data_IF_794929481884
#
_entry.id   IF_794929481884
#
_cell.length_a   1.000
_cell.length_b   1.000
_cell.length_c   1.000
_cell.angle_alpha   90.00
_cell.angle_beta   90.00
_cell.angle_gamma   90.00
#
_symmetry.space_group_name_H-M   'P 1'
#
loop_
_entity.id
_entity.type
_entity.pdbx_description
1 polymer ?
#
# COMPACT_ATOMS: atom_id res chain seq x y z
N UNK A 1 13.09 -14.04 20.77
CA UNK A 1 12.26 -13.40 19.66
C UNK A 1 10.62 -12.44 19.91
N UNK A 2 10.51 -11.13 19.83
CA UNK A 2 9.44 -11.05 20.42
C UNK A 2 8.63 -11.08 19.26
N UNK A 3 7.71 -11.87 19.73
CA UNK A 3 5.83 -12.27 19.39
C UNK A 3 4.75 -11.19 18.77
N UNK A 4 4.98 -10.88 17.76
CA UNK A 4 4.40 -10.10 17.00
C UNK A 4 2.86 -10.43 17.71
N UNK A 5 2.07 -9.47 18.14
CA UNK A 5 0.39 -9.44 18.57
C UNK A 5 -0.27 -9.58 17.44
N UNK A 6 -1.49 -10.41 17.74
CA UNK A 6 -2.40 -10.80 16.83
C UNK A 6 -2.90 -9.65 15.96
N UNK A 7 -3.10 -8.87 17.14
CA UNK A 7 -3.86 -6.98 16.84
C UNK A 7 -3.17 -6.44 15.64
N UNK A 8 -1.53 -6.83 15.71
CA UNK A 8 -0.43 -5.81 14.71
C UNK A 8 -0.58 -7.00 13.32
N UNK A 9 -0.52 -8.02 13.51
CA UNK A 9 -0.79 -8.69 12.28
C UNK A 9 -1.93 -8.57 11.54
N UNK A 10 -3.62 -8.69 11.97
CA UNK A 10 -4.53 -8.13 11.56
C UNK A 10 -4.80 -6.67 11.04
N UNK A 11 -3.53 -5.70 11.61
CA UNK A 11 -3.49 -4.65 11.03
C UNK A 11 -2.87 -4.21 9.65
N UNK A 12 -2.26 -4.97 10.02
CA UNK A 12 -1.21 -5.28 9.10
C UNK A 12 -2.13 -5.69 7.46
N UNK A 13 -2.15 -7.19 8.09
CA UNK A 13 -3.20 -7.98 6.91
C UNK A 13 -4.37 -6.85 6.21
N UNK A 14 -5.08 -5.53 7.27
CA UNK A 14 -5.60 -4.73 6.26
C UNK A 14 -5.57 -3.73 6.17
N UNK A 15 -4.11 -3.13 6.37
CA UNK A 15 -3.78 -2.38 5.17
C UNK A 15 -3.57 -2.58 4.01
N UNK A 16 -2.25 -4.40 3.83
CA UNK A 16 -2.13 -4.88 3.01
C UNK A 16 -3.19 -5.17 1.46
N UNK A 17 -3.89 -5.68 2.51
CA UNK A 17 -5.63 -5.63 1.60
C UNK A 17 -6.00 -4.89 1.05
N UNK A 18 -6.12 -3.56 1.73
CA UNK A 18 -6.88 -2.30 1.16
C UNK A 18 -5.69 -2.19 -0.14
N UNK A 19 -4.54 -1.68 0.06
CA UNK A 19 -3.58 -1.02 -1.02
C UNK A 19 -3.83 -2.50 -2.15
N UNK A 20 -3.43 -3.38 -2.11
CA UNK A 20 -3.61 -4.91 -3.41
C UNK A 20 -4.94 -4.58 -3.80
N UNK A 21 -6.12 -4.60 -3.06
CA UNK A 21 -7.35 -4.30 -3.33
C UNK A 21 -7.45 -2.98 -4.50
N UNK A 22 -7.03 -2.14 -4.14
CA UNK A 22 -6.60 -0.65 -5.01
C UNK A 22 -6.22 -1.07 -6.59
N UNK A 23 -4.65 -1.78 -6.26
CA UNK A 23 -4.24 -2.27 -7.87
C UNK A 23 -5.36 -2.43 -8.46
N UNK A 24 -6.17 -3.41 -8.24
CA UNK A 24 -6.95 -3.75 -9.09
C UNK A 24 -7.98 -3.40 -10.27
N UNK A 25 -8.40 -1.45 -9.79
CA UNK A 25 -8.72 -0.60 -9.73
C UNK A 25 -7.86 0.11 -11.51
N UNK A 26 -6.90 0.02 -11.55
CA UNK A 26 -5.80 0.25 -12.40
C UNK A 26 -5.55 -0.42 -13.74
N UNK A 27 -4.57 -0.03 -14.71
CA UNK A 27 -4.51 -0.68 -15.54
C UNK A 27 -4.01 -1.92 -15.53
N UNK A 28 -4.29 -3.06 -16.26
CA UNK A 28 -4.38 -3.90 -16.31
C UNK A 28 -5.43 -4.82 -15.86
N UNK A 29 -6.30 -4.70 -15.15
CA UNK A 29 -7.86 -5.26 -14.24
C UNK A 29 -9.08 -4.01 -14.46
N UNK A 30 -8.98 -2.92 -13.92
CA UNK A 30 -10.06 -1.44 -14.71
C UNK A 30 -10.90 -1.84 -13.91
N UNK A 31 -11.03 -3.14 -12.64
CA UNK A 31 -11.89 -3.29 -11.56
C UNK A 31 -12.64 -1.92 -11.00
N UNK A 32 -13.29 -0.75 -11.65
CA UNK A 32 -13.87 0.19 -10.82
C UNK A 32 -14.44 0.45 -9.33
N UNK A 33 -14.97 -1.10 -9.20
CA UNK A 33 -15.70 -1.29 -7.75
C UNK A 33 -14.60 -1.44 -7.19
N UNK A 34 -13.20 -1.52 -7.57
CA UNK A 34 -11.91 -1.90 -6.58
C UNK A 34 -11.93 -0.70 -5.45
N UNK A 35 -11.64 0.19 -5.83
CA UNK A 35 -11.39 1.70 -5.60
C UNK A 35 -12.15 1.73 -3.96
N UNK A 36 -13.60 1.83 -4.21
CA UNK A 36 -14.52 1.30 -3.34
C UNK A 36 -14.43 0.85 -2.23
N UNK A 37 -14.36 -0.64 -2.48
CA UNK A 37 -14.10 -1.44 -1.51
C UNK A 37 -12.91 -1.94 -1.08
N UNK A 38 -11.61 -1.23 -1.67
CA UNK A 38 -9.93 -1.61 -1.22
C UNK A 38 -10.09 -0.61 -0.07
N UNK A 39 -11.00 0.84 -0.52
CA UNK A 39 -10.98 1.76 0.83
C UNK A 39 -11.44 1.74 2.03
N UNK A 40 -12.32 0.88 2.22
CA UNK A 40 -12.96 0.04 3.78
C UNK A 40 -12.04 0.01 4.35
N UNK A 41 -11.25 -1.25 4.45
CA UNK A 41 -10.51 -1.88 5.24
C UNK A 41 -9.48 -0.58 6.14
N UNK A 42 -8.86 0.31 5.00
CA UNK A 42 -8.11 1.13 5.53
C UNK A 42 -9.29 2.26 6.00
N UNK A 43 -9.92 2.84 5.92
CA UNK A 43 -11.32 3.62 6.48
C UNK A 43 -11.44 3.25 8.02
N UNK A 44 -11.20 1.99 7.99
CA UNK A 44 -11.53 1.17 9.50
C UNK A 44 -10.65 1.37 10.31
N UNK A 45 -9.33 0.81 9.73
CA UNK A 45 -8.03 1.05 10.25
C UNK A 45 -7.53 2.50 11.15
N UNK A 46 -7.83 3.46 10.26
CA UNK A 46 -7.91 4.89 10.75
C UNK A 46 -8.54 5.35 11.60
N UNK A 47 -9.88 5.04 11.51
CA UNK A 47 -10.72 5.28 12.21
C UNK A 47 -10.35 5.68 13.92
N UNK A 48 -10.30 6.52 14.16
CA UNK A 48 -10.23 7.11 15.94
C UNK A 48 -10.64 6.09 16.59
N UNK A 49 -10.57 5.17 17.63
CA UNK A 49 -11.11 4.46 18.46
C UNK A 49 -11.28 5.19 19.62
N UNK A 50 -10.48 6.44 19.45
CA UNK A 50 -10.54 7.27 20.81
C UNK A 50 -10.25 8.40 20.35
N UNK A 51 -11.38 9.08 20.48
CA UNK A 51 -11.47 10.69 20.00
C UNK A 51 -10.46 11.95 21.13
N UNK A 52 -10.52 11.28 22.34
CA UNK A 52 -9.52 11.78 23.71
C UNK A 52 -8.29 11.78 23.82
N UNK A 53 -7.58 11.18 22.97
CA UNK A 53 -6.19 10.91 22.35
C UNK A 53 -5.61 10.75 21.29
N UNK A 54 -6.02 12.07 20.08
CA UNK A 54 -5.52 11.69 18.98
C UNK A 54 -3.82 11.71 19.07
N UNK A 55 -3.09 10.22 18.18
CA UNK A 55 -1.96 9.97 18.19
C UNK A 55 -1.60 9.87 16.53
N UNK A 56 -1.29 11.28 16.18
CA UNK A 56 -1.16 11.54 14.39
C UNK A 56 -0.04 10.21 14.09
N UNK A 57 0.67 9.76 14.43
CA UNK A 57 1.65 9.00 14.04
C UNK A 57 1.35 7.76 13.28
N UNK A 58 0.36 7.04 14.43
CA UNK A 58 -0.12 5.67 14.21
C UNK A 58 -1.14 5.69 13.05
N UNK A 59 -1.79 6.29 12.51
CA UNK A 59 -2.77 6.08 11.31
C UNK A 59 -1.89 6.41 10.09
N UNK A 60 -0.91 7.96 10.31
CA UNK A 60 0.18 7.60 9.11
C UNK A 60 1.10 6.28 8.97
N UNK A 61 1.29 5.60 9.94
CA UNK A 61 2.13 4.35 9.60
C UNK A 61 1.33 3.30 8.90
N UNK A 62 0.39 2.91 9.52
CA UNK A 62 -1.24 2.62 8.21
C UNK A 62 -1.37 3.05 7.04
N UNK A 63 -1.50 4.00 6.77
CA UNK A 63 -1.59 4.27 5.46
C UNK A 63 -0.76 4.51 4.47
N UNK A 64 0.46 4.37 5.62
CA UNK A 64 2.01 4.45 4.42
C UNK A 64 2.43 2.74 3.49
N UNK A 65 1.82 2.17 5.18
CA UNK A 65 1.76 0.73 4.43
C UNK A 65 0.84 0.45 3.19
N UNK A 66 -0.43 0.71 3.56
CA UNK A 66 -1.03 0.68 2.67
C UNK A 66 -1.04 0.81 1.02
N UNK A 67 -0.45 2.63 1.24
CA UNK A 67 0.06 3.28 0.05
C UNK A 67 1.36 2.57 -0.79
N UNK A 68 2.23 2.27 0.13
CA UNK A 68 3.05 1.25 -0.28
C UNK A 68 2.73 -0.41 -1.09
N UNK A 69 1.55 -0.49 -0.91
CA UNK A 69 0.88 -1.80 -1.18
C UNK A 69 0.29 -1.71 -2.41
N UNK A 70 -0.31 -0.45 -3.07
CA UNK A 70 -1.04 0.40 -3.96
C UNK A 70 -0.39 0.49 -4.93
N UNK A 71 1.32 0.99 -4.54
CA UNK A 71 2.17 1.98 -5.49
C UNK A 71 3.12 0.95 -5.96
N UNK A 72 3.56 0.44 -5.19
CA UNK A 72 4.65 -0.30 -5.88
C UNK A 72 3.90 -1.56 -7.07
N UNK A 73 3.12 -2.19 -6.86
CA UNK A 73 2.76 -3.35 -8.28
C UNK A 73 2.29 -1.68 -9.11
N UNK A 74 2.05 -0.77 -8.85
CA UNK A 74 1.06 -0.23 -10.12
C UNK A 74 2.45 1.05 -10.82
N UNK A 75 3.48 1.42 -10.01
CA UNK A 75 4.51 1.85 -10.63
C UNK A 75 5.59 1.14 -10.73
N UNK A 76 5.37 -0.29 -11.03
CA UNK A 76 6.34 -1.32 -11.42
C UNK A 76 7.31 -1.38 -12.92
N UNK A 77 6.56 -0.31 -13.51
CA UNK A 77 6.62 -0.14 -14.73
C UNK A 77 8.04 1.28 -14.64
N UNK A 78 7.90 2.08 -13.42
CA UNK A 78 8.89 3.04 -13.49
C UNK A 78 10.20 2.56 -13.70
N UNK A 79 11.02 1.11 -13.29
CA UNK A 79 11.46 0.64 -12.85
C UNK A 79 12.18 0.33 -14.70
N UNK A 80 11.31 -0.03 -15.01
CA UNK A 80 11.45 -0.05 -16.84
C UNK A 80 11.90 1.36 -17.39
N UNK A 81 11.04 1.75 -17.30
CA UNK A 81 11.60 3.67 -18.19
C UNK A 81 12.58 4.00 -17.39
N UNK A 82 13.05 3.82 -16.28
CA UNK A 82 13.93 4.76 -15.59
C UNK A 82 15.52 4.36 -16.45
N UNK A 83 15.03 2.64 -16.41
CA UNK A 83 16.34 1.73 -17.37
C UNK A 83 16.44 2.21 -18.56
N UNK A 84 15.28 2.84 -19.42
CA UNK A 84 15.51 2.71 -20.70
C UNK A 84 16.41 4.39 -21.34
N UNK A 85 15.69 5.39 -20.03
CA UNK A 85 16.28 6.75 -20.09
C UNK A 85 18.29 6.80 -19.55
N UNK A 86 18.15 5.56 -18.68
CA UNK A 86 19.74 5.51 -18.76
C UNK A 86 20.45 4.51 -19.63
N UNK A 87 20.14 4.07 -20.43
CA UNK A 87 20.85 3.07 -21.51
C UNK A 87 21.23 2.30 -20.88
N UNK A 88 20.52 1.16 -19.90
CA UNK A 88 20.82 -0.11 -19.35
C UNK A 88 20.92 -1.47 -20.26
N UNK A 89 21.52 -2.14 -20.58
CA UNK A 89 21.57 -2.98 -21.57
C UNK A 89 21.18 -4.66 -20.97
N UNK A 90 21.27 -4.49 -19.50
CA UNK A 90 20.78 -6.00 -18.91
C UNK A 90 20.29 -5.55 -17.44
N UNK A 91 20.47 -6.81 -16.97
CA UNK A 91 19.83 -6.63 -15.73
C UNK A 91 20.19 -6.19 -14.31
N UNK A 92 21.19 -4.95 -14.34
CA UNK A 92 21.53 -4.07 -13.38
C UNK A 92 20.65 -3.02 -12.98
N UNK A 93 21.05 -2.55 -11.64
CA UNK A 93 20.37 -1.61 -11.33
C UNK A 93 21.38 -0.27 -11.36
N UNK A 94 21.33 -0.02 -12.39
CA UNK A 94 22.35 1.82 -12.21
C UNK A 94 21.31 2.98 -11.19
N UNK A 95 21.73 3.14 -10.32
CA UNK A 95 21.28 4.46 -8.92
C UNK A 95 22.19 4.48 -8.06
#
# INVERSE_FOLDING_TARGET
MPRLSPRFCLRLSLALVSGATLTLAYPRWNWEPAVWIGLVPLLALLWPADLDRPSPRRPFAWGWIAGLAFFLPNLAWVRHSSRVIHGAQGSEWMG
#
